data_IF_358172415463
#
_entry.id   IF_358172415463
#
_cell.length_a   1.000
_cell.length_b   1.000
_cell.length_c   1.000
_cell.angle_alpha   90.00
_cell.angle_beta   90.00
_cell.angle_gamma   90.00
#
_symmetry.space_group_name_H-M   'P 1'
#
loop_
_entity.id
_entity.type
_entity.pdbx_description
1 polymer ?
#
# COMPACT_ATOMS: atom_id res chain seq x y z
N UNK A 1 -24.86 -22.53 -11.51
CA UNK A 1 -23.97 -22.47 -12.58
C UNK A 1 -22.75 -22.62 -12.11
N UNK A 2 -21.82 -23.48 -12.80
CA UNK A 2 -20.09 -23.73 -12.21
C UNK A 2 -19.77 -22.22 -13.04
N UNK A 3 -19.20 -21.80 -12.30
CA UNK A 3 -18.35 -20.57 -12.72
C UNK A 3 -16.72 -21.56 -12.79
N UNK A 4 -16.92 -21.44 -14.20
CA UNK A 4 -15.04 -22.59 -13.99
C UNK A 4 -14.46 -21.07 -14.38
N UNK A 5 -13.15 -21.56 -12.79
CA UNK A 5 -12.37 -20.46 -12.68
C UNK A 5 -11.29 -20.73 -13.69
N UNK A 6 -11.73 -20.21 -14.86
CA UNK A 6 -10.09 -19.44 -15.56
C UNK A 6 -9.04 -18.32 -14.98
N UNK A 7 -8.26 -19.06 -14.71
CA UNK A 7 -7.11 -18.23 -14.31
C UNK A 7 -7.20 -17.64 -15.81
N UNK A 8 -6.01 -15.98 -16.06
CA UNK A 8 -6.40 -15.00 -16.40
C UNK A 8 -4.88 -15.54 -17.42
N UNK A 9 -3.94 -16.41 -17.03
CA UNK A 9 -2.98 -16.80 -17.16
C UNK A 9 -2.68 -18.15 -17.65
N UNK A 10 -3.29 -19.38 -17.76
CA UNK A 10 -3.77 -20.62 -18.01
C UNK A 10 -2.59 -21.02 -18.44
N UNK A 11 -1.77 -20.27 -19.41
CA UNK A 11 -0.72 -20.87 -20.33
C UNK A 11 0.54 -20.44 -20.02
N UNK A 12 0.45 -19.32 -18.74
CA UNK A 12 1.66 -18.58 -18.88
C UNK A 12 2.11 -18.77 -17.12
N UNK A 13 2.32 -19.69 -16.26
CA UNK A 13 2.72 -20.03 -14.71
C UNK A 13 3.53 -19.00 -14.40
N UNK A 14 4.86 -18.73 -15.09
CA UNK A 14 5.60 -17.54 -14.67
C UNK A 14 5.15 -16.28 -14.43
N UNK A 15 4.08 -16.04 -15.16
CA UNK A 15 3.81 -14.60 -14.82
C UNK A 15 2.84 -14.58 -14.07
N UNK A 16 1.69 -15.07 -13.61
CA UNK A 16 1.01 -15.50 -12.68
C UNK A 16 2.05 -15.33 -11.06
N UNK A 17 3.09 -16.12 -10.97
CA UNK A 17 3.67 -16.21 -9.52
C UNK A 17 4.54 -15.00 -9.81
N UNK A 18 4.51 -14.26 -11.01
CA UNK A 18 5.38 -13.08 -10.82
C UNK A 18 4.40 -11.72 -10.33
N UNK A 19 3.36 -11.78 -10.65
CA UNK A 19 2.39 -11.05 -9.60
C UNK A 19 1.90 -11.46 -8.64
N UNK A 20 1.95 -12.81 -8.46
CA UNK A 20 2.03 -13.24 -6.74
C UNK A 20 2.91 -12.98 -5.98
N UNK A 21 4.24 -12.77 -6.25
CA UNK A 21 5.36 -12.17 -5.81
C UNK A 21 5.26 -10.79 -5.15
N UNK A 22 4.60 -10.00 -6.43
CA UNK A 22 4.29 -8.58 -6.26
C UNK A 22 3.48 -7.78 -5.18
N UNK A 23 2.54 -8.94 -5.19
CA UNK A 23 1.55 -8.74 -4.07
C UNK A 23 2.13 -8.97 -2.45
N UNK A 24 2.85 -9.92 -2.59
CA UNK A 24 3.59 -10.40 -1.67
C UNK A 24 4.27 -9.54 -1.41
N UNK A 25 4.99 -8.46 -1.83
CA UNK A 25 5.79 -7.28 -1.30
C UNK A 25 5.03 -6.60 -0.89
N UNK A 26 3.62 -6.07 -1.34
CA UNK A 26 2.54 -5.48 -0.36
C UNK A 26 2.63 -5.33 0.92
N UNK A 27 2.46 -6.90 0.90
CA UNK A 27 1.89 -7.50 2.17
C UNK A 27 3.26 -7.18 2.98
N UNK A 28 4.58 -7.50 2.74
CA UNK A 28 5.77 -7.45 3.29
C UNK A 28 6.27 -6.27 3.62
N UNK A 29 6.02 -5.39 2.74
CA UNK A 29 6.22 -3.52 3.26
C UNK A 29 5.31 -2.90 3.80
N UNK A 30 4.09 -3.39 3.86
CA UNK A 30 2.52 -2.78 5.15
C UNK A 30 3.31 -3.81 6.29
N UNK A 31 3.73 -4.92 6.57
CA UNK A 31 3.73 -5.32 7.85
C UNK A 31 5.40 -4.70 8.81
N UNK A 32 6.60 -4.88 7.76
CA UNK A 32 7.39 -4.01 7.99
C UNK A 32 7.67 -2.93 8.39
N UNK A 33 6.46 -1.76 7.55
CA UNK A 33 6.41 -0.06 7.97
C UNK A 33 5.58 0.02 9.47
N UNK A 34 4.40 -1.17 9.49
CA UNK A 34 3.95 -1.25 11.16
C UNK A 34 4.68 -1.29 12.34
N UNK A 35 5.47 -2.29 11.84
CA UNK A 35 7.14 -2.49 13.02
C UNK A 35 8.15 -1.40 12.83
N UNK A 36 8.42 -0.71 11.61
CA UNK A 36 9.36 0.70 11.87
C UNK A 36 8.41 1.57 12.66
N UNK A 37 7.51 1.87 12.56
CA UNK A 37 7.24 3.09 13.30
C UNK A 37 6.54 3.17 14.45
N UNK A 38 6.50 1.69 15.12
CA UNK A 38 5.93 0.96 16.36
C UNK A 38 7.77 1.49 16.97
N UNK A 39 8.98 0.77 16.30
CA UNK A 39 10.10 0.85 16.59
C UNK A 39 10.18 2.91 17.25
N UNK A 40 9.94 3.35 15.78
CA UNK A 40 10.59 4.15 16.23
C UNK A 40 9.89 4.93 17.36
N UNK A 41 8.37 5.03 17.32
CA UNK A 41 7.44 5.66 18.75
C UNK A 41 7.94 5.22 19.70
N UNK A 42 8.69 4.29 20.27
CA UNK A 42 9.35 3.40 21.71
C UNK A 42 10.72 3.95 21.51
N UNK A 43 11.63 3.91 20.43
CA UNK A 43 12.99 3.98 20.83
C UNK A 43 13.82 5.00 19.51
N UNK A 44 12.97 6.12 19.21
CA UNK A 44 13.28 7.06 18.14
C UNK A 44 13.90 6.25 16.90
N UNK A 45 15.24 7.18 16.63
CA UNK A 45 15.98 6.55 14.98
C UNK A 45 17.12 5.50 15.73
N UNK A 46 16.40 4.40 16.51
CA UNK A 46 17.59 3.19 16.94
C UNK A 46 18.10 2.22 15.95
N UNK A 47 19.19 1.46 16.49
CA UNK A 47 19.52 0.41 15.41
C UNK A 47 18.63 -0.81 14.39
N UNK A 48 17.75 -0.45 15.62
CA UNK A 48 16.56 -1.32 14.78
C UNK A 48 15.65 -0.65 13.96
N UNK A 49 15.28 0.29 13.90
CA UNK A 49 14.44 0.96 13.10
C UNK A 49 15.36 1.32 12.06
N UNK A 50 16.76 1.83 12.23
CA UNK A 50 17.04 1.52 10.86
C UNK A 50 17.80 0.27 10.00
N UNK A 51 17.46 -0.50 10.57
CA UNK A 51 17.43 -1.82 10.32
C UNK A 51 16.41 -2.31 9.22
N UNK A 52 14.84 -1.59 9.77
CA UNK A 52 13.37 -1.59 9.46
C UNK A 52 13.61 -0.54 8.27
N UNK A 53 13.87 0.58 8.28
CA UNK A 53 14.38 1.33 6.75
C UNK A 53 14.94 0.72 6.11
N UNK A 54 15.99 0.14 5.81
CA UNK A 54 16.97 -0.31 5.00
C UNK A 54 16.18 -1.77 4.88
N UNK A 55 15.65 -2.26 5.19
CA UNK A 55 14.46 -3.69 4.50
C UNK A 55 13.52 -2.92 4.00
N UNK A 56 12.18 -2.14 4.32
CA UNK A 56 11.31 -1.20 3.40
C UNK A 56 12.16 -1.09 2.07
N UNK A 57 13.34 -0.19 2.38
CA UNK A 57 14.30 -0.27 1.09
C UNK A 57 14.51 -1.09 -0.26
N UNK A 58 14.99 -2.23 0.53
CA UNK A 58 15.35 -3.70 -0.36
C UNK A 58 14.05 -3.72 -0.40
N UNK A 59 12.93 -3.80 0.03
CA UNK A 59 10.98 -4.36 -0.56
C UNK A 59 11.15 -3.69 -1.67
N UNK A 60 11.02 -2.10 -1.59
CA UNK A 60 10.84 -1.41 -2.83
C UNK A 60 11.66 -1.42 -3.86
N UNK A 61 12.58 -1.90 -3.56
CA UNK A 61 13.62 -2.16 -4.91
C UNK A 61 13.45 -3.46 -5.39
N UNK A 62 13.10 -4.78 -4.55
CA UNK A 62 12.57 -5.81 -5.58
C UNK A 62 11.43 -5.64 -5.85
N UNK A 63 10.94 -4.93 -5.70
CA UNK A 63 9.69 -4.84 -6.21
C UNK A 63 9.20 -4.00 -7.41
N UNK A 64 10.12 -2.78 -7.50
CA UNK A 64 10.31 -2.39 -8.80
C UNK A 64 10.89 -3.47 -10.09
N UNK A 65 12.18 -4.00 -9.40
CA UNK A 65 12.80 -5.04 -10.23
C UNK A 65 11.16 -6.25 -10.54
N UNK A 66 10.50 -6.32 -10.11
CA UNK A 66 9.90 -7.45 -10.15
C UNK A 66 8.83 -7.13 -11.29
N UNK A 67 8.07 -5.52 -10.90
CA UNK A 67 7.40 -4.88 -11.78
C UNK A 67 8.07 -5.47 -13.05
N UNK A 68 9.16 -4.51 -13.53
CA UNK A 68 9.78 -4.78 -14.45
C UNK A 68 9.80 -5.54 -15.70
N UNK A 69 10.11 -6.83 -14.43
CA UNK A 69 10.00 -7.87 -15.56
C UNK A 69 8.70 -8.45 -15.56
N UNK A 70 7.38 -7.96 -15.31
CA UNK A 70 6.23 -8.26 -15.20
C UNK A 70 6.36 -7.34 -16.54
N UNK A 71 6.16 -5.86 -16.59
CA UNK A 71 5.91 -5.40 -18.13
C UNK A 71 7.09 -5.65 -19.01
N UNK A 72 8.40 -5.89 -19.14
CA UNK A 72 8.81 -6.89 -20.40
C UNK A 72 8.00 -7.98 -20.65
N UNK A 73 7.88 -8.92 -20.00
CA UNK A 73 6.87 -10.57 -20.32
C UNK A 73 5.17 -10.30 -20.63
N UNK A 74 5.08 -9.27 -20.65
CA UNK A 74 3.90 -8.56 -21.08
C UNK A 74 4.25 -8.35 -22.82
N UNK A 75 5.02 -7.48 -23.07
CA UNK A 75 5.41 -7.04 -24.50
C UNK A 75 5.87 -8.56 -25.24
N UNK A 76 6.78 -8.79 -24.68
CA UNK A 76 7.81 -10.04 -25.19
C UNK A 76 6.55 -10.97 -26.02
N UNK A 77 5.89 -11.49 -24.81
CA UNK A 77 5.23 -12.67 -25.14
C UNK A 77 3.95 -12.09 -25.88
N UNK A 78 3.48 -11.23 -26.40
CA UNK A 78 2.42 -10.72 -26.73
C UNK A 78 1.05 -11.61 -25.61
N UNK A 79 0.96 -11.63 -24.96
CA UNK A 79 0.41 -11.67 -23.75
C UNK A 79 -1.25 -11.16 -23.63
N UNK A 80 -2.55 -11.31 -23.02
CA UNK A 80 -3.15 -11.29 -22.88
C UNK A 80 -3.97 -9.54 -23.85
N UNK A 81 -3.44 -9.52 -25.08
CA UNK A 81 -3.27 -8.16 -25.74
C UNK A 81 -4.70 -7.05 -25.54
N UNK A 82 -5.68 -7.62 -25.31
CA UNK A 82 -6.53 -6.60 -24.86
C UNK A 82 -6.39 -5.90 -23.42
N UNK A 83 -5.92 -6.72 -22.24
CA UNK A 83 -5.93 -6.34 -21.18
C UNK A 83 -4.43 -5.92 -20.62
N UNK A 84 -3.67 -5.85 -21.56
CA UNK A 84 -2.16 -5.62 -21.17
C UNK A 84 -1.90 -3.95 -20.43
N UNK A 85 -2.69 -3.48 -21.00
CA UNK A 85 -2.69 -1.65 -20.35
C UNK A 85 -3.35 -1.77 -19.14
N UNK A 86 -4.45 -2.59 -19.32
CA UNK A 86 -4.60 -1.78 -17.47
C UNK A 86 -3.98 -3.12 -16.88
N UNK A 87 -3.46 -4.04 -17.34
CA UNK A 87 -2.59 -5.03 -15.93
C UNK A 87 -1.69 -3.87 -15.89
N UNK A 88 -0.32 -3.40 -16.45
CA UNK A 88 0.84 -2.58 -16.66
C UNK A 88 0.18 -1.10 -16.04
N UNK A 89 -1.04 -0.42 -15.91
CA UNK A 89 -1.79 0.54 -14.99
C UNK A 89 -1.96 -0.01 -13.36
N UNK A 90 -1.98 -1.33 -12.90
CA UNK A 90 -2.63 -2.14 -12.45
C UNK A 90 -1.54 -2.06 -11.37
N UNK A 91 -0.03 -2.81 -12.15
CA UNK A 91 0.98 -3.10 -11.71
C UNK A 91 2.02 -1.75 -11.37
N UNK A 92 1.92 -0.68 -11.99
CA UNK A 92 2.53 0.66 -11.74
C UNK A 92 1.73 1.24 -10.34
N UNK A 93 0.58 0.95 -10.29
CA UNK A 93 -0.49 1.63 -9.38
C UNK A 93 0.33 1.02 -7.80
N UNK A 94 0.09 -0.34 -8.01
CA UNK A 94 0.15 -0.92 -6.78
C UNK A 94 1.77 -1.15 -6.60
N UNK A 95 2.49 -0.51 -7.39
CA UNK A 95 3.86 -0.33 -6.92
C UNK A 95 4.31 1.33 -6.07
N UNK A 96 2.96 2.51 -6.71
CA UNK A 96 3.22 3.79 -6.32
C UNK A 96 2.91 3.00 -4.40
N UNK A 97 2.11 2.11 -3.88
CA UNK A 97 1.76 1.90 -2.45
C UNK A 97 3.43 1.53 -1.86
N UNK A 98 3.84 0.59 -2.31
CA UNK A 98 4.95 0.50 -1.80
C UNK A 98 6.48 1.70 -1.66
N UNK A 99 6.26 2.23 -2.99
CA UNK A 99 7.18 3.52 -3.03
C UNK A 99 6.67 4.43 -1.75
N UNK A 100 5.11 4.56 -1.08
CA UNK A 100 4.97 5.63 -0.47
C UNK A 100 5.38 5.10 1.15
N UNK A 101 5.31 3.77 1.22
CA UNK A 101 5.63 2.35 2.97
C UNK A 101 7.24 3.39 2.70
N UNK A 102 8.08 3.36 1.47
CA UNK A 102 9.52 3.83 1.88
C UNK A 102 9.56 5.12 1.73
N UNK A 103 9.22 6.10 1.53
CA UNK A 103 9.24 7.54 1.53
C UNK A 103 8.64 8.08 2.70
N UNK A 104 7.59 7.75 3.29
CA UNK A 104 7.12 7.94 5.00
C UNK A 104 8.45 7.20 5.80
N UNK A 105 8.76 6.34 5.62
CA UNK A 105 9.77 5.60 6.27
C UNK A 105 10.77 6.70 6.50
N UNK A 106 10.94 6.65 5.36
CA UNK A 106 12.67 7.67 5.24
C UNK A 106 12.22 8.82 5.51
N UNK A 107 10.97 9.24 5.26
CA UNK A 107 11.01 10.93 6.10
C UNK A 107 11.42 10.60 7.47
N UNK A 108 10.73 9.35 8.05
CA UNK A 108 10.97 9.90 9.48
C UNK A 108 12.49 9.58 10.50
N UNK A 109 12.90 8.89 9.45
CA UNK A 109 14.32 8.59 9.39
C UNK A 109 15.39 9.98 9.40
N UNK A 110 14.99 10.68 8.36
CA UNK A 110 15.50 12.09 8.00
C UNK A 110 14.60 13.37 9.41
N UNK A 111 14.01 13.07 9.08
CA UNK A 111 13.07 14.56 9.75
C UNK A 111 13.21 14.42 11.53
N UNK A 112 13.23 13.24 11.88
CA UNK A 112 13.60 12.91 13.12
C UNK A 112 12.18 13.63 13.88
N UNK A 113 10.75 13.10 13.73
CA UNK A 113 9.62 14.20 14.38
C UNK A 113 9.94 13.52 15.94
N UNK A 114 9.68 14.69 17.10
CA UNK A 114 9.34 14.30 18.31
C UNK A 114 7.63 14.10 18.33
N UNK A 115 7.43 12.99 18.62
CA UNK A 115 6.03 12.52 18.53
C UNK A 115 5.44 12.31 20.11
N UNK A 116 4.78 13.26 20.84
CA UNK A 116 4.57 13.07 21.79
C UNK A 116 3.70 11.57 22.34
N UNK A 117 4.12 11.24 23.63
CA UNK A 117 3.57 9.67 23.97
C UNK A 117 2.01 9.97 23.78
N UNK A 118 1.73 10.61 24.33
CA UNK A 118 0.01 10.62 24.05
C UNK A 118 -0.78 10.38 22.59
N UNK A 119 -0.26 10.84 21.79
CA UNK A 119 -0.36 10.57 20.52
C UNK A 119 -0.30 8.84 19.60
N UNK A 120 0.83 8.17 20.24
CA UNK A 120 1.33 7.12 20.04
C UNK A 120 0.85 5.82 19.44
N UNK A 121 -0.84 5.38 20.74
CA UNK A 121 -2.05 4.87 20.44
C UNK A 121 -2.45 5.39 19.07
N UNK A 122 -2.45 6.59 18.88
CA UNK A 122 -3.46 6.92 17.73
C UNK A 122 -2.91 6.84 16.41
N UNK A 123 -1.48 6.51 16.26
CA UNK A 123 -0.36 6.95 15.40
C UNK A 123 -0.33 5.49 14.93
N UNK A 124 0.09 4.39 16.14
CA UNK A 124 -0.11 2.94 15.67
C UNK A 124 -1.96 2.33 15.24
N UNK A 125 -2.53 3.01 15.82
CA UNK A 125 -4.16 2.75 15.18
C UNK A 125 -4.08 2.82 13.29
N UNK A 126 -3.72 4.28 13.09
CA UNK A 126 -3.57 4.76 11.94
C UNK A 126 -2.48 3.97 11.03
N UNK A 127 -1.75 3.19 11.76
CA UNK A 127 -0.43 2.24 11.06
C UNK A 127 -1.02 1.31 10.72
N UNK A 128 -1.91 0.81 11.55
CA UNK A 128 -3.15 -0.23 11.67
C UNK A 128 -3.87 -0.48 10.14
N UNK A 129 -4.73 0.42 10.34
CA UNK A 129 -5.84 1.25 9.09
C UNK A 129 -5.26 1.22 8.17
N UNK A 130 -4.19 1.73 7.95
CA UNK A 130 -3.43 2.12 6.46
C UNK A 130 -2.64 0.96 5.70
N UNK A 131 -2.43 -0.45 7.02
CA UNK A 131 -1.59 -1.62 6.28
C UNK A 131 -3.03 -2.17 6.24
N UNK A 132 -4.01 -2.53 7.01
CA UNK A 132 -5.15 -3.44 6.46
C UNK A 132 -5.49 -3.10 5.36
N UNK A 133 -5.87 -1.54 4.82
CA UNK A 133 -6.14 -0.68 3.85
C UNK A 133 -5.40 -1.68 2.69
N UNK A 134 -3.97 -1.29 2.83
CA UNK A 134 -3.36 -2.18 1.37
C UNK A 134 -3.02 -3.60 1.65
N UNK A 135 -2.90 -4.36 2.55
CA UNK A 135 -3.56 -5.75 2.32
C UNK A 135 -5.09 -6.44 1.83
N UNK A 136 -5.67 -5.46 2.31
CA UNK A 136 -7.17 -5.74 1.24
C UNK A 136 -7.05 -5.35 -0.18
N UNK A 137 -6.28 -4.28 -0.85
CA UNK A 137 -5.64 -3.91 -2.00
C UNK A 137 -5.58 -5.17 -2.62
N UNK A 138 -4.44 -5.60 -1.61
CA UNK A 138 -4.05 -6.60 -2.74
C UNK A 138 -4.38 -8.04 -2.29
N UNK A 139 -5.35 -7.92 -1.68
CA UNK A 139 -6.13 -9.23 -2.13
C UNK A 139 -7.27 -9.04 -3.31
N UNK A 140 -7.66 -8.13 -3.45
CA UNK A 140 -8.68 -7.45 -4.39
C UNK A 140 -8.13 -7.59 -5.77
N UNK A 141 -6.76 -6.86 -5.61
CA UNK A 141 -5.76 -7.51 -7.29
C UNK A 141 -5.41 -8.67 -7.41
N UNK A 142 -4.93 -9.24 -6.58
CA UNK A 142 -4.80 -11.56 -6.84
C UNK A 142 -6.38 -11.45 -7.05
N UNK A 143 -7.43 -11.24 -6.55
CA UNK A 143 -8.49 -11.51 -6.88
C UNK A 143 -8.90 -11.19 -8.32
N UNK A 144 -8.55 -10.06 -9.06
CA UNK A 144 -8.79 -9.73 -10.36
C UNK A 144 -7.97 -10.99 -11.87
N UNK A 145 -7.09 -11.52 -10.67
CA UNK A 145 -6.52 -12.38 -12.14
C UNK A 145 -7.62 -13.89 -11.55
N UNK A 146 -8.15 -13.79 -10.69
CA UNK A 146 -8.62 -15.67 -10.38
C UNK A 146 -10.34 -16.07 -10.19
N UNK A 147 -10.40 -14.82 -9.47
CA UNK A 147 -11.78 -14.49 -8.81
C UNK A 147 -12.53 -13.10 -8.85
N UNK A 148 -13.05 -12.59 -10.32
CA UNK A 148 -13.52 -11.03 -10.37
C UNK A 148 -14.73 -11.09 -9.06
N UNK A 149 -15.84 -12.19 -8.96
CA UNK A 149 -16.54 -12.15 -8.48
C UNK A 149 -16.40 -11.47 -6.54
N UNK A 150 -14.95 -12.03 -6.18
CA UNK A 150 -14.00 -11.02 -4.89
C UNK A 150 -13.93 -10.28 -5.03
N UNK A 151 -12.95 -9.68 -6.25
CA UNK A 151 -12.83 -7.96 -6.05
C UNK A 151 -13.32 -6.73 -5.55
N UNK A 152 -15.33 -6.84 -5.68
CA UNK A 152 -15.89 -5.98 -5.39
C UNK A 152 -15.98 -6.37 -3.79
N UNK A 153 -15.78 -7.35 -3.22
CA UNK A 153 -15.99 -7.32 -2.05
C UNK A 153 -14.70 -6.96 -1.23
N UNK A 154 -13.56 -6.36 -1.79
CA UNK A 154 -12.40 -6.51 -1.34
C UNK A 154 -11.99 -4.83 -1.29
N UNK A 155 -12.47 -4.21 -2.55
CA UNK A 155 -12.85 -2.87 -2.85
C UNK A 155 -13.52 -1.93 -1.97
N UNK A 156 -15.14 -2.88 -1.54
CA UNK A 156 -15.68 -1.92 -0.48
C UNK A 156 -14.64 -2.33 1.19
N UNK A 157 -14.18 -3.07 1.57
CA UNK A 157 -12.99 -3.12 2.50
C UNK A 157 -11.89 -2.08 2.54
N UNK A 158 -11.51 -1.68 1.55
CA UNK A 158 -10.54 -0.65 1.24
C UNK A 158 -11.10 0.95 1.10
N UNK A 159 -12.57 1.34 0.28
CA UNK A 159 -13.02 2.44 1.06
C UNK A 159 -13.28 2.40 2.32
N UNK A 160 -13.88 1.67 2.58
CA UNK A 160 -13.99 1.48 4.04
C UNK A 160 -13.02 1.71 5.80
N UNK A 161 -11.84 1.37 4.94
CA UNK A 161 -10.48 1.22 5.40
C UNK A 161 -9.70 2.83 5.52
N UNK A 162 -10.26 3.16 3.90
CA UNK A 162 -9.53 4.66 3.33
C UNK A 162 -10.09 5.79 4.70
N UNK A 163 -11.54 5.50 4.50
CA UNK A 163 -12.39 6.32 4.98
C UNK A 163 -11.84 6.24 6.77
N UNK A 164 -11.61 5.25 7.56
CA UNK A 164 -11.38 5.23 8.96
C UNK A 164 -9.79 5.86 9.14
N UNK A 165 -9.08 5.67 8.14
CA UNK A 165 -7.82 6.55 8.29
C UNK A 165 -8.04 8.00 8.03
N UNK A 166 -8.55 8.49 7.25
CA UNK A 166 -9.08 9.99 7.37
C UNK A 166 -9.79 10.19 8.38
N UNK A 167 -10.59 9.68 8.82
CA UNK A 167 -11.21 10.13 10.26
C UNK A 167 -10.50 10.14 11.46
N UNK A 168 -9.48 9.00 11.76
CA UNK A 168 -8.24 9.35 12.65
C UNK A 168 -7.25 9.70 12.18
N UNK A 169 -6.57 10.17 11.08
CA UNK A 169 -5.76 11.46 10.84
C UNK A 169 -6.12 12.77 10.83
N UNK A 170 -7.58 12.92 10.72
CA UNK A 170 -8.19 14.27 10.78
C UNK A 170 -8.48 14.54 12.61
N UNK A 171 -8.91 13.58 12.91
CA UNK A 171 -8.71 14.05 14.88
C UNK A 171 -7.89 13.96 15.24
N UNK A 172 -6.25 13.25 14.80
CA UNK A 172 -5.26 13.43 15.45
C UNK A 172 -4.52 15.22 15.19
N UNK A 173 -4.89 15.23 13.60
CA UNK A 173 -4.36 16.62 12.94
C UNK A 173 -4.96 17.96 14.22
N UNK A 174 -6.19 17.84 15.08
CA UNK A 174 -7.17 18.99 15.33
C UNK A 174 -6.50 18.80 16.65
N UNK A 175 -6.28 17.35 17.12
CA UNK A 175 -5.51 17.28 18.48
C UNK A 175 -4.00 17.96 18.71
N UNK A 176 -3.65 17.30 17.46
CA UNK A 176 -2.25 18.44 17.74
C UNK A 176 -2.55 20.59 17.45
N UNK A 177 -3.46 20.20 16.60
CA UNK A 177 -3.44 22.00 16.63
C UNK A 177 -3.81 22.27 17.83
N UNK A 178 -4.42 21.66 18.63
CA UNK A 178 -5.40 22.55 19.71
C UNK A 178 -4.13 22.67 21.21
N UNK A 179 -2.57 21.61 20.83
CA UNK A 179 -1.86 21.46 21.91
C UNK A 179 -1.11 23.06 21.75
N UNK A 180 -0.24 22.90 23.02
CA UNK A 180 0.72 24.34 23.32
C UNK A 180 2.07 23.54 22.74
N UNK A 181 1.89 22.74 21.59
CA UNK A 181 3.19 22.48 20.19
C UNK A 181 3.74 24.08 20.09
N UNK A 182 5.00 24.08 19.73
CA UNK A 182 5.24 25.17 18.84
C UNK A 182 5.00 25.00 17.22
N UNK A 183 4.62 25.81 16.54
CA UNK A 183 3.80 25.64 14.77
C UNK A 183 4.48 24.74 14.47
N UNK A 184 6.06 25.03 14.31
CA UNK A 184 6.90 24.30 13.56
C UNK A 184 6.56 22.80 13.73
N UNK A 185 6.77 22.65 14.85
CA UNK A 185 6.35 20.55 15.70
C UNK A 185 5.02 20.37 14.92
N UNK A 186 4.00 21.31 15.02
CA UNK A 186 2.61 20.95 14.62
C UNK A 186 2.54 20.73 13.03
N UNK A 187 3.18 21.64 12.12
CA UNK A 187 3.21 21.38 10.91
C UNK A 187 4.27 20.12 10.58
N UNK A 188 4.86 19.87 11.05
CA UNK A 188 5.80 18.29 11.23
C UNK A 188 4.99 17.36 11.36
N UNK A 189 4.28 17.55 12.67
CA UNK A 189 3.87 16.32 12.84
C UNK A 189 2.65 15.71 11.73
N UNK A 190 1.92 16.92 11.73
CA UNK A 190 0.24 17.23 10.37
C UNK A 190 0.65 16.51 9.22
N UNK A 191 2.04 17.26 8.77
CA UNK A 191 2.54 17.12 7.51
C UNK A 191 3.02 15.20 7.78
N UNK A 192 3.72 14.87 8.50
CA UNK A 192 3.53 13.02 8.62
C UNK A 192 2.32 12.43 8.77
N UNK A 193 1.17 12.82 9.93
CA UNK A 193 -0.10 11.90 9.82
C UNK A 193 -0.55 12.01 8.20
N UNK A 194 -0.56 13.12 7.42
CA UNK A 194 -1.10 13.13 6.30
C UNK A 194 -0.70 12.13 5.36
N UNK A 195 0.94 12.49 5.24
CA UNK A 195 2.09 11.34 4.32
C UNK A 195 1.74 9.61 4.94
N UNK A 196 1.24 9.15 6.25
CA UNK A 196 0.78 7.82 6.28
C UNK A 196 -0.71 7.75 5.55
N UNK A 197 -1.42 8.69 6.30
CA UNK A 197 -2.85 8.34 5.89
C UNK A 197 -3.24 8.59 4.26
N UNK A 198 -1.83 9.00 3.23
CA UNK A 198 -2.10 8.97 1.94
C UNK A 198 -1.65 8.01 1.38
N UNK A 199 -1.01 6.82 2.12
CA UNK A 199 -1.10 5.01 1.81
C UNK A 199 -2.25 4.94 1.43
N UNK A 200 -3.58 5.00 1.86
CA UNK A 200 -4.22 4.36 2.17
C UNK A 200 -5.72 5.27 0.59
N UNK A 201 -5.22 6.29 0.68
CA UNK A 201 -5.33 7.20 -0.43
C UNK A 201 -5.50 7.10 -1.82
N UNK A 202 -3.68 6.11 -2.13
CA UNK A 202 -3.03 5.67 -2.78
C UNK A 202 -3.89 4.52 -3.20
N UNK A 203 -4.18 3.70 -2.21
CA UNK A 203 -5.22 2.41 -2.12
C UNK A 203 -6.04 2.62 -3.19
N UNK A 204 -7.06 3.19 -2.20
CA UNK A 204 -8.09 3.48 -2.53
C UNK A 204 -8.15 4.29 -4.85
N UNK A 205 -7.22 4.72 -4.64
CA UNK A 205 -7.37 5.06 -6.49
C UNK A 205 -6.83 3.77 -7.07
N UNK A 206 -6.49 2.67 -6.36
CA UNK A 206 -5.66 1.47 -7.19
C UNK A 206 -7.33 0.67 -7.32
N UNK A 207 -8.04 0.90 -6.14
CA UNK A 207 -9.53 -0.17 -6.40
C UNK A 207 -10.64 0.49 -7.09
N UNK A 208 -10.16 2.04 -7.32
CA UNK A 208 -11.40 2.14 -8.58
C UNK A 208 -10.61 2.22 -10.04
N UNK A 209 -9.53 2.19 -10.14
CA UNK A 209 -8.76 1.68 -11.50
C UNK A 209 -8.98 0.21 -11.80
N UNK A 210 -8.81 -0.65 -10.74
CA UNK A 210 -9.24 -2.06 -10.64
C UNK A 210 -10.31 -2.71 -11.08
N UNK A 211 -11.31 -1.71 -10.36
CA UNK A 211 -12.85 -2.25 -10.41
C UNK A 211 -13.46 -1.59 -12.24
N UNK A 212 -12.62 -0.47 -13.15
CA UNK A 212 -12.72 0.11 -14.14
C UNK A 212 -12.37 -1.43 -14.89
N UNK A 213 -11.07 -2.09 -14.66
CA UNK A 213 -10.43 -3.05 -15.60
C UNK A 213 -11.73 -4.53 -15.22
N UNK A 214 -12.39 -4.63 -13.90
CA UNK A 214 -12.99 -5.86 -13.80
C UNK A 214 -14.23 -5.71 -14.77
N UNK A 215 -14.83 -4.42 -15.29
CA UNK A 215 -16.13 -4.05 -15.98
C UNK A 215 -15.77 -4.02 -17.83
N UNK A 216 -14.60 -4.21 -18.13
CA UNK A 216 -13.72 -4.41 -19.35
C UNK A 216 -13.63 -6.05 -19.58
N UNK A 217 -13.22 -6.56 -18.32
CA UNK A 217 -12.70 -8.30 -18.43
C UNK A 217 -14.32 -8.92 -18.37
N UNK A 218 -15.31 -8.85 -17.88
CA UNK A 218 -16.61 -9.40 -18.15
C UNK A 218 -17.30 -9.23 -19.45
N UNK A 219 -16.96 -8.59 -19.96
CA UNK A 219 -17.52 -8.61 -21.34
C UNK A 219 -16.41 -9.84 -22.42
#
# INVERSE_FOLDING_TARGET
>A
MFHVKLSLFSQTKSLESKIDLFHDKIIDAAMTFKKAIRIYLAEQRSDEYKKLNKQIKQIEHDADITRRDIESRLYEQNLIPDLRADVLNLVENLDKVINKFDEVCYRFYIERPDFPAEYHIRMLELCDQVTDCCENLAIASRAFFRDISTVRDYSQKVYFMEHETDLTSGHMKEAIFDSELPLANKLQLSNLITEVADIADIAEDCIDELLIFTIKRDI
#
